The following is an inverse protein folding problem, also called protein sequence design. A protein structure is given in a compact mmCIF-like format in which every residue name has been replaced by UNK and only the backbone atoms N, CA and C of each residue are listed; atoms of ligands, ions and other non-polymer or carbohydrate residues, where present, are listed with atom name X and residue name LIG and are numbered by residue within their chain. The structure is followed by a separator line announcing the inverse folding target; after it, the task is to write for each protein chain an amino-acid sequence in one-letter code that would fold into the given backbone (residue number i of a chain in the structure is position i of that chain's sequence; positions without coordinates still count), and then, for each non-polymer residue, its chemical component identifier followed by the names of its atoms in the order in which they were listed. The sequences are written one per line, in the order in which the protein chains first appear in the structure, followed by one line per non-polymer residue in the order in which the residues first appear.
data_IF_733637549534
#
_entry.id   IF_733637549534
#
_cell.length_a   1.000
_cell.length_b   1.000
_cell.length_c   1.000
_cell.angle_alpha   90.00
_cell.angle_beta   90.00
_cell.angle_gamma   90.00
#
_symmetry.space_group_name_H-M   'P 1'
#
loop_
_entity.id
_entity.type
_entity.pdbx_description
1 polymer ?
#
# COMPACT_ATOMS: atom_id res chain seq x y z
N UNK A 1 -10.13 13.33 10.53
CA UNK A 1 -10.06 13.49 8.97
C UNK A 1 -8.39 13.69 8.23
N UNK A 2 -8.16 14.86 7.64
CA UNK A 2 -6.86 15.64 6.95
C UNK A 2 -5.65 15.41 7.61
N UNK A 3 -6.09 16.13 9.29
CA UNK A 3 -4.87 15.85 9.92
C UNK A 3 -4.04 14.28 10.02
N UNK A 4 -5.14 13.75 10.23
CA UNK A 4 -4.66 11.71 10.10
C UNK A 4 -3.95 11.39 9.32
N UNK A 5 -4.47 11.94 8.15
CA UNK A 5 -4.50 11.52 6.52
C UNK A 5 -2.88 11.68 6.43
N UNK A 6 -2.74 13.42 6.77
CA UNK A 6 -1.68 14.13 6.34
C UNK A 6 -0.40 13.23 7.34
N UNK A 7 -0.48 13.27 8.27
CA UNK A 7 -0.10 12.44 9.53
C UNK A 7 0.45 11.23 9.04
N UNK A 8 -0.38 9.92 8.37
CA UNK A 8 -0.27 8.64 8.03
C UNK A 8 0.49 9.00 6.56
N UNK A 9 0.58 9.90 5.60
CA UNK A 9 0.97 9.99 4.61
C UNK A 9 2.94 10.07 5.05
N UNK A 10 2.99 10.98 5.66
CA UNK A 10 4.36 11.56 5.98
C UNK A 10 4.72 10.17 6.74
N UNK A 11 4.57 9.50 7.80
CA UNK A 11 4.94 8.65 8.29
C UNK A 11 5.04 7.20 7.27
N UNK A 12 3.98 7.00 6.56
CA UNK A 12 4.22 5.74 5.68
C UNK A 12 5.32 5.90 4.18
N UNK A 13 5.71 7.67 3.72
CA UNK A 13 5.76 7.80 2.75
C UNK A 13 7.72 7.84 3.42
N UNK A 14 7.57 8.46 4.44
CA UNK A 14 9.25 7.84 5.13
C UNK A 14 9.79 7.15 5.09
N UNK A 15 8.64 6.16 5.94
CA UNK A 15 8.83 4.46 6.16
C UNK A 15 9.80 3.72 4.74
N UNK A 16 8.72 4.09 4.20
CA UNK A 16 8.98 3.41 2.89
C UNK A 16 10.65 4.04 2.16
N UNK A 17 10.67 4.89 2.07
CA UNK A 17 11.78 5.84 2.08
C UNK A 17 12.95 4.83 2.56
N UNK A 18 13.14 5.15 3.82
CA UNK A 18 14.06 3.99 4.58
C UNK A 18 14.27 2.68 3.70
N UNK A 19 13.37 2.21 4.19
CA UNK A 19 13.02 0.76 3.08
C UNK A 19 13.40 0.47 1.84
N UNK A 20 12.94 1.80 0.91
CA UNK A 20 13.65 1.48 -0.23
C UNK A 20 15.73 0.98 -0.63
N UNK A 21 15.53 2.89 0.32
CA UNK A 21 16.94 3.06 0.58
C UNK A 21 18.20 1.72 0.74
N UNK A 22 17.48 1.15 2.04
CA UNK A 22 17.98 -0.22 2.54
C UNK A 22 18.36 -1.33 1.36
N UNK A 23 16.80 -1.60 0.94
CA UNK A 23 16.93 -2.61 -0.24
C UNK A 23 18.22 -2.17 -1.32
N UNK A 24 18.29 -0.66 -1.55
CA UNK A 24 19.09 -0.35 -2.57
C UNK A 24 20.72 -0.42 -2.11
N UNK A 25 20.91 -0.28 -0.87
CA UNK A 25 22.09 -0.57 -0.33
C UNK A 25 22.54 -1.54 -0.25
N UNK A 26 22.07 -2.89 0.20
CA UNK A 26 22.02 -4.43 0.00
C UNK A 26 21.93 -4.99 -1.23
N UNK A 27 21.60 -4.37 -2.43
CA UNK A 27 21.18 -4.82 -3.72
C UNK A 27 21.91 -4.45 -4.91
N UNK A 28 22.93 -2.65 -4.08
CA UNK A 28 24.29 -2.16 -5.53
C UNK A 28 25.32 -1.67 -4.95
N UNK A 29 25.80 -3.00 -3.84
CA UNK A 29 27.19 -2.87 -3.33
C UNK A 29 27.94 -2.00 -4.26
N UNK A 30 28.57 -2.32 -5.49
CA UNK A 30 29.09 -1.72 -6.23
C UNK A 30 29.14 -1.15 -7.36
N UNK A 31 27.70 -0.90 -7.25
CA UNK A 31 27.44 -0.18 -8.68
C UNK A 31 27.45 1.57 -8.43
N UNK A 32 27.50 2.15 -9.56
CA UNK A 32 27.64 3.75 -9.54
C UNK A 32 26.28 4.22 -9.72
N UNK A 33 25.54 4.77 -8.42
CA UNK A 33 24.25 5.38 -8.49
C UNK A 33 24.55 6.44 -8.85
N UNK A 34 23.58 7.09 -10.01
CA UNK A 34 23.22 8.03 -10.88
C UNK A 34 22.54 9.14 -9.53
N UNK A 35 22.63 10.05 -9.56
CA UNK A 35 21.93 11.21 -8.65
C UNK A 35 20.56 11.11 -8.59
N UNK A 36 20.47 10.82 -10.21
CA UNK A 36 18.37 11.13 -10.57
C UNK A 36 18.02 9.73 -10.31
N UNK A 37 18.76 8.56 -9.70
CA UNK A 37 17.62 7.76 -9.31
C UNK A 37 17.43 8.29 -7.84
N UNK A 38 18.26 8.93 -6.88
CA UNK A 38 17.30 9.30 -5.51
C UNK A 38 16.03 9.63 -5.82
N UNK A 39 15.26 10.73 -6.87
CA UNK A 39 14.49 10.78 -7.10
C UNK A 39 13.47 10.12 -7.51
N UNK A 40 14.46 8.86 -8.35
CA UNK A 40 13.41 7.98 -8.24
C UNK A 40 12.87 7.21 -6.74
N UNK A 41 13.54 6.74 -6.27
CA UNK A 41 13.31 6.69 -4.90
C UNK A 41 12.38 7.14 -3.88
N UNK A 42 12.29 8.82 -4.39
CA UNK A 42 11.57 9.53 -3.42
C UNK A 42 9.98 9.18 -4.03
N UNK A 43 10.31 9.48 -5.39
CA UNK A 43 8.39 8.58 -6.14
C UNK A 43 8.29 7.51 -5.74
N UNK A 44 8.92 6.71 -5.36
CA UNK A 44 8.54 4.99 -5.48
C UNK A 44 7.52 5.52 -3.62
N UNK A 45 8.73 6.02 -2.41
CA UNK A 45 8.04 6.30 -1.74
C UNK A 45 6.89 7.46 -1.26
N UNK A 46 6.92 8.42 -2.01
CA UNK A 46 5.19 9.19 -2.22
C UNK A 46 4.19 8.30 -2.44
N UNK A 47 4.18 7.45 -3.63
CA UNK A 47 3.55 6.77 -3.82
C UNK A 47 2.97 5.90 -3.02
N UNK A 48 4.00 5.09 -2.04
CA UNK A 48 3.55 4.32 -0.97
C UNK A 48 2.68 5.12 -0.11
N UNK A 49 3.50 6.18 0.32
CA UNK A 49 2.22 7.18 1.18
C UNK A 49 1.00 7.29 0.42
N UNK A 50 0.98 7.57 -0.52
CA UNK A 50 -0.76 7.82 -1.10
C UNK A 50 -1.38 6.76 -1.24
N UNK A 51 -1.19 5.12 -1.28
CA UNK A 51 -1.46 4.53 -0.95
C UNK A 51 -1.64 4.20 0.03
N UNK A 52 -1.01 3.67 1.14
CA UNK A 52 -1.24 3.06 2.37
C UNK A 52 -1.28 4.49 3.06
N UNK A 53 -1.01 5.43 3.21
CA UNK A 53 -1.26 6.38 4.52
C UNK A 53 -2.49 7.31 3.67
N UNK A 54 -2.87 7.13 2.70
CA UNK A 54 -4.01 8.54 2.22
C UNK A 54 -4.78 7.28 2.23
N UNK A 55 -5.23 6.41 0.71
CA UNK A 55 -6.22 6.21 0.29
C UNK A 55 -6.71 4.91 1.25
N UNK A 56 -6.32 4.21 1.63
CA UNK A 56 -6.37 2.96 2.19
C UNK A 56 -6.89 3.11 3.71
N UNK A 57 -6.47 4.00 4.47
CA UNK A 57 -7.23 5.07 5.68
C UNK A 57 -8.56 5.54 4.84
N UNK A 58 -8.63 5.79 4.31
CA UNK A 58 -9.79 6.32 3.45
C UNK A 58 -10.64 6.40 3.74
N UNK A 59 -10.33 4.78 2.50
CA UNK A 59 -11.41 3.78 2.13
C UNK A 59 -12.23 3.40 3.30
N UNK A 60 -11.18 2.28 4.35
CA UNK A 60 -11.73 1.72 5.13
C UNK A 60 -12.06 2.64 6.44
N UNK A 61 -11.55 4.27 6.77
CA UNK A 61 -12.15 4.68 8.16
C UNK A 61 -13.16 5.80 7.79
N UNK A 62 -13.32 6.50 6.48
CA UNK A 62 -14.07 7.73 6.56
C UNK A 62 -15.08 7.26 5.03
N UNK A 63 -14.77 6.10 4.30
CA UNK A 63 -15.53 6.20 2.92
C UNK A 63 -16.63 5.02 3.56
N UNK A 64 -18.07 5.72 2.68
CA UNK A 64 -19.48 5.30 3.14
C UNK A 64 -19.69 4.03 2.56
N UNK A 65 -18.34 3.74 0.99
CA UNK A 65 -18.71 2.62 0.08
C UNK A 65 -18.74 1.13 0.41
N UNK A 66 -19.57 0.62 -0.47
CA UNK A 66 -19.18 -1.06 0.08
C UNK A 66 -17.98 -1.92 0.44
N UNK A 67 -18.17 -3.06 1.16
CA UNK A 67 -16.69 -3.51 1.92
C UNK A 67 -16.05 -4.14 0.17
N UNK A 68 -17.20 -4.62 -0.38
CA UNK A 68 -16.51 -5.59 -1.55
C UNK A 68 -16.13 -4.41 -2.25
N UNK A 69 -16.74 -2.84 -2.70
CA UNK A 69 -16.09 -1.87 -3.82
C UNK A 69 -14.40 -1.29 -2.66
N UNK A 70 -14.53 -0.86 -1.66
CA UNK A 70 -13.06 -1.53 -1.39
C UNK A 70 -12.36 -1.77 -1.64
N UNK A 71 -12.10 -3.70 -1.40
CA UNK A 71 -11.33 -4.84 -2.07
C UNK A 71 -10.91 -4.14 -3.44
N UNK A 72 -11.70 -4.24 -4.18
CA UNK A 72 -11.52 -3.93 -5.79
C UNK A 72 -10.64 -2.47 -5.95
N UNK A 73 -10.97 -1.61 -4.91
CA UNK A 73 -10.35 -0.21 -5.11
C UNK A 73 -8.65 -0.86 -4.46
N UNK A 74 -8.69 -0.69 -3.57
CA UNK A 74 -7.13 -1.22 -2.73
C UNK A 74 -6.60 -2.34 -3.44
N UNK A 75 -7.58 -3.16 -3.86
CA UNK A 75 -6.40 -4.44 -4.51
C UNK A 75 -5.98 -3.59 -6.23
N UNK A 76 -6.69 -3.16 -6.89
CA UNK A 76 -6.68 -2.17 -7.76
C UNK A 76 -5.30 -1.00 -8.23
N UNK A 77 -5.53 -0.04 -7.19
CA UNK A 77 -4.13 0.44 -6.32
C UNK A 77 -3.27 0.02 -6.29
N UNK A 78 -3.12 -1.14 -5.58
CA UNK A 78 -1.58 -1.81 -4.99
C UNK A 78 -0.79 -2.38 -6.34
N UNK A 79 -1.88 -2.82 -7.18
CA UNK A 79 -1.02 -3.46 -8.11
C UNK A 79 -0.54 -2.22 -8.92
N UNK A 80 -1.45 -1.35 -9.45
CA UNK A 80 -0.68 -0.22 -10.02
C UNK A 80 0.65 0.12 -9.02
N UNK A 81 0.80 0.68 -7.91
CA UNK A 81 1.32 1.13 -7.23
C UNK A 81 3.30 0.33 -7.52
N UNK A 82 2.90 -1.47 -6.92
CA UNK A 82 3.38 -1.77 -7.09
C UNK A 82 4.74 -1.64 -8.20
N UNK A 83 3.63 -2.25 -9.31
CA UNK A 83 4.17 -2.11 -10.95
C UNK A 83 4.92 -0.94 -10.77
N UNK A 84 4.51 0.18 -11.07
CA UNK A 84 5.08 1.50 -11.35
C UNK A 84 6.58 1.41 -10.49
N UNK A 85 6.17 1.45 -8.87
CA UNK A 85 7.47 1.39 -7.96
C UNK A 85 8.74 0.34 -8.63
N UNK A 86 8.26 -1.10 -8.99
CA UNK A 86 9.22 -1.97 -9.87
C UNK A 86 10.18 -1.37 -11.13
N UNK A 87 8.88 -0.12 -11.64
CA UNK A 87 9.79 0.22 -12.66
C UNK A 87 10.04 1.51 -12.41
N UNK A 88 9.96 1.94 -11.87
CA UNK A 88 10.91 3.27 -10.90
C UNK A 88 12.26 3.10 -10.45
N UNK A 89 12.35 1.20 -9.69
CA UNK A 89 13.72 0.89 -9.41
C UNK A 89 14.31 0.59 -10.23
N UNK A 90 14.00 -0.60 -10.97
CA UNK A 90 14.43 -0.94 -12.66
C UNK A 90 13.24 -1.36 -13.57
N UNK A 91 13.87 -0.65 -14.81
CA UNK A 91 13.09 -1.32 -15.81
C UNK A 91 13.17 -2.40 -16.33
N UNK A 92 14.68 -3.14 -16.15
CA UNK A 92 14.97 -4.32 -16.34
C UNK A 92 14.20 -5.52 -15.41
N UNK A 93 14.70 -5.07 -14.32
CA UNK A 93 13.68 -5.87 -13.36
C UNK A 93 12.17 -5.80 -13.43
N UNK A 94 11.65 -4.57 -14.01
CA UNK A 94 10.04 -5.09 -14.58
C UNK A 94 10.40 -5.41 -16.15
N UNK A 95 10.55 -5.67 -16.68
CA UNK A 95 10.80 -6.46 -17.99
C UNK A 95 10.76 -8.04 -17.24
N UNK A 96 11.88 -8.33 -16.59
CA UNK A 96 11.82 -9.82 -16.16
C UNK A 96 10.85 -10.07 -15.06
N UNK A 97 9.65 -9.12 -14.34
CA UNK A 97 8.78 -9.82 -13.79
C UNK A 97 7.26 -9.77 -15.17
N UNK A 98 7.13 -8.82 -16.21
CA UNK A 98 6.42 -8.56 -16.76
C UNK A 98 5.72 -9.74 -17.76
N UNK A 99 6.25 -10.95 -17.93
CA UNK A 99 5.80 -12.61 -18.58
C UNK A 99 4.79 -13.08 -17.27
N UNK A 100 5.39 -12.68 -15.82
CA UNK A 100 4.48 -12.99 -14.71
C UNK A 100 3.02 -12.50 -14.30
N UNK A 101 3.27 -10.71 -15.01
CA UNK A 101 1.74 -10.09 -14.19
C UNK A 101 0.39 -10.92 -13.88
N UNK A 102 0.33 -11.43 -15.28
CA UNK A 102 -1.11 -12.16 -14.56
C UNK A 102 -1.10 -13.09 -13.23
N UNK A 103 -0.31 -13.59 -13.05
CA UNK A 103 -0.18 -14.56 -11.69
C UNK A 103 -0.14 -13.68 -10.64
N UNK A 104 0.84 -12.52 -10.43
CA UNK A 104 0.84 -11.14 -9.60
C UNK A 104 -0.55 -10.74 -8.98
N UNK A 105 -1.34 -10.27 -10.72
CA UNK A 105 -2.93 -9.48 -10.38
C UNK A 105 -3.52 -10.60 -9.28
N UNK A 106 -3.73 -11.81 -10.07
CA UNK A 106 -4.53 -12.94 -9.97
C UNK A 106 -4.25 -13.49 -8.17
N UNK A 107 -2.40 -13.44 -7.51
CA UNK A 107 -2.62 -13.45 -6.07
C UNK A 107 -2.94 -12.35 -5.71
N UNK A 108 -2.72 -11.28 -5.73
CA UNK A 108 -3.03 -9.94 -5.34
C UNK A 108 -4.45 -9.90 -4.46
N UNK A 109 -5.26 -9.91 -5.69
CA UNK A 109 -6.73 -10.14 -6.12
C UNK A 109 -7.12 -11.27 -4.86
N UNK A 110 -6.44 -12.29 -4.59
CA UNK A 110 -6.81 -13.54 -3.75
C UNK A 110 -6.18 -13.21 -2.35
N UNK A 111 -5.38 -12.51 -2.36
CA UNK A 111 -4.86 -11.89 -1.14
C UNK A 111 -5.27 -11.34 -0.50
N UNK A 112 -5.70 -9.98 -1.25
CA UNK A 112 -6.79 -8.89 -0.56
C UNK A 112 -8.03 -9.08 -0.08
N UNK A 113 -8.37 -10.09 -1.09
CA UNK A 113 -9.78 -10.37 -1.00
C UNK A 113 -10.18 -11.00 0.57
N UNK A 114 -9.16 -12.56 0.75
CA UNK A 114 -8.76 -13.05 2.01
C UNK A 114 -8.80 -11.74 3.66
N UNK A 115 -7.68 -11.08 2.99
CA UNK A 115 -7.23 -10.02 4.28
C UNK A 115 -8.10 -9.22 4.47
N UNK A 116 -8.63 -8.73 3.48
CA UNK A 116 -9.94 -7.59 3.61
C UNK A 116 -11.34 -8.42 4.54
N UNK A 117 -11.85 -9.73 3.98
CA UNK A 117 -12.45 -9.90 4.65
C UNK A 117 -12.37 -10.55 6.16
N UNK A 118 -11.31 -10.69 6.60
CA UNK A 118 -11.11 -11.28 8.06
C UNK A 118 -10.82 -10.22 8.56
N UNK A 119 -10.49 -8.66 8.33
CA UNK A 119 -10.72 -7.46 8.41
C UNK A 119 -12.02 -6.75 8.80
N UNK A 120 -12.98 -7.00 7.69
CA UNK A 120 -14.53 -6.72 7.99
C UNK A 120 -15.30 -7.39 9.34
N UNK A 121 -14.74 -8.31 8.75
CA UNK A 121 -15.18 -9.59 10.31
C UNK A 121 -14.42 -8.85 11.67
N UNK A 122 -13.61 -8.47 11.43
CA UNK A 122 -12.89 -8.20 12.97
C UNK A 122 -13.45 -6.74 13.32
N UNK A 123 -13.39 -5.56 12.25
CA UNK A 123 -14.49 -4.49 12.60
C UNK A 123 -15.58 -4.96 12.90
N UNK A 124 -16.75 -5.73 12.31
CA UNK A 124 -18.00 -6.11 12.76
C UNK A 124 -18.04 -6.46 14.18
N UNK A 125 -17.24 -7.62 14.61
CA UNK A 125 -17.21 -7.61 16.32
C UNK A 125 -16.91 -6.50 16.87
N UNK A 126 -15.54 -5.61 16.49
CA UNK A 126 -15.40 -4.54 17.41
C UNK A 126 -16.52 -3.54 17.55
N UNK A 127 -17.30 -3.38 16.65
CA UNK A 127 -18.44 -2.14 16.69
C UNK A 127 -19.53 -2.70 17.47
N UNK A 128 -19.98 -4.25 17.20
CA UNK A 128 -20.70 -5.23 18.08
C UNK A 128 -20.24 -4.85 19.80
N UNK A 129 -18.93 -4.69 19.75
CA UNK A 129 -18.67 -5.07 21.66
C UNK A 129 -18.60 -3.07 21.66
N UNK A 130 -18.54 -2.09 21.05
CA UNK A 130 -18.89 -0.97 21.88
C UNK A 130 -19.82 -0.55 22.04
N UNK A 131 -20.93 -1.09 20.99
CA UNK A 131 -22.25 -0.63 21.12
C UNK A 131 -22.86 -1.51 22.34
N UNK A 132 -22.23 -2.33 22.59
CA UNK A 132 -22.69 -3.45 23.99
C UNK A 132 -22.28 -2.67 25.78
N UNK A 133 -21.17 -2.00 25.33
CA UNK A 133 -20.76 -1.59 26.76
C UNK A 133 -20.97 -0.11 26.72
N UNK A 134 -21.54 0.68 25.23
CA UNK A 134 -22.42 1.68 26.01
C UNK A 134 -23.82 1.76 26.51
N UNK A 135 -24.45 0.44 26.10
CA UNK A 135 -25.91 0.45 26.26
C UNK A 135 -25.63 0.16 28.16
N UNK A 136 -24.43 -0.70 28.44
CA UNK A 136 -23.93 -1.17 29.87
C UNK A 136 -23.79 -0.23 30.81
N UNK A 137 -23.35 1.22 30.54
CA UNK A 137 -23.18 2.75 31.38
C UNK A 137 -24.45 3.10 31.24
#
# INVERSE_FOLDING_TARGET
MIKELTQNFFQTSFLSLIWVMVITSLSNTDNLIYYNYFWRLILISILFGLSFGVLYPYLWKYSTTKSNFNVFVCSTDNTIIILCSIYLYSADLFNQISPYLFGIIVINLILHYVIFKLYSDYLNQKYIMEIQNRKRL
#
